data_IF_223141700440
#
_entry.id   IF_223141700440
#
_cell.length_a   1.000
_cell.length_b   1.000
_cell.length_c   1.000
_cell.angle_alpha   90.00
_cell.angle_beta   90.00
_cell.angle_gamma   90.00
#
_symmetry.space_group_name_H-M   'P 1'
#
loop_
_entity.id
_entity.type
_entity.pdbx_description
1 polymer ?
#
# COMPACT_ATOMS: atom_id res chain seq x y z
N UNK A 1 5.51 31.69 -12.88
CA UNK A 1 5.06 30.49 -11.52
C UNK A 1 4.55 31.64 -10.51
N UNK A 2 3.64 31.73 -10.20
CA UNK A 2 2.87 32.02 -9.02
C UNK A 2 3.44 31.43 -7.88
N UNK A 3 4.16 32.05 -7.13
CA UNK A 3 5.04 31.98 -5.81
C UNK A 3 3.80 31.87 -4.73
N UNK A 4 2.85 31.08 -4.42
CA UNK A 4 2.01 30.66 -3.41
C UNK A 4 3.42 29.98 -2.40
N UNK A 5 2.98 30.48 -1.25
CA UNK A 5 3.41 30.22 0.15
C UNK A 5 2.03 29.53 1.03
N UNK A 6 1.91 28.43 1.37
CA UNK A 6 1.33 27.41 2.43
C UNK A 6 1.77 28.01 4.24
N UNK A 7 1.10 29.11 4.71
CA UNK A 7 0.91 29.22 5.86
C UNK A 7 0.01 28.66 7.03
N UNK A 8 0.25 28.81 8.10
CA UNK A 8 1.62 27.96 8.85
C UNK A 8 1.68 26.84 7.82
N UNK A 9 2.94 25.80 8.04
CA UNK A 9 3.23 25.55 7.31
C UNK A 9 2.79 23.70 7.87
N UNK A 10 2.48 23.75 9.19
CA UNK A 10 1.80 23.00 9.99
C UNK A 10 0.41 22.65 9.45
N UNK A 11 -0.17 21.33 9.18
CA UNK A 11 -1.53 21.44 8.87
C UNK A 11 -2.34 21.55 10.11
N UNK A 12 -3.64 22.62 9.45
CA UNK A 12 -4.47 22.61 10.98
C UNK A 12 -5.96 21.93 10.51
N UNK A 13 -5.75 21.00 10.16
CA UNK A 13 -6.70 19.93 9.89
C UNK A 13 -6.26 18.74 8.87
N UNK A 14 -6.83 17.72 9.29
CA UNK A 14 -6.83 16.94 8.04
C UNK A 14 -7.54 16.14 7.58
N UNK A 15 -7.66 15.42 6.26
CA UNK A 15 -8.50 14.92 4.89
C UNK A 15 -7.78 13.48 4.97
N UNK A 16 -8.68 12.08 5.69
CA UNK A 16 -7.96 11.06 5.55
C UNK A 16 -8.95 10.73 4.13
N UNK A 17 -8.14 10.93 3.20
CA UNK A 17 -8.89 10.06 2.12
C UNK A 17 -8.88 8.56 1.81
N UNK A 18 -9.82 7.71 1.00
CA UNK A 18 -9.68 6.24 0.64
C UNK A 18 -10.73 6.04 0.16
N UNK A 19 -10.67 4.71 -0.48
CA UNK A 19 -11.97 3.84 -1.04
C UNK A 19 -12.51 4.28 -0.19
N UNK A 20 -14.04 3.93 -1.03
CA UNK A 20 -15.50 4.00 -0.62
C UNK A 20 -15.97 2.78 -1.07
N UNK A 21 -16.85 1.71 -0.54
CA UNK A 21 -17.31 0.81 -1.16
C UNK A 21 -18.68 0.64 -0.17
N UNK A 22 -19.60 -0.24 -0.69
CA UNK A 22 -21.15 -0.44 -0.59
C UNK A 22 -21.24 -0.92 0.99
N UNK A 23 -21.98 -0.45 1.95
CA UNK A 23 -22.28 -0.95 3.38
C UNK A 23 -23.06 -2.29 2.93
N UNK A 24 -23.01 -2.84 4.13
CA UNK A 24 -23.37 -4.79 4.39
C UNK A 24 -22.74 -5.90 3.43
N UNK A 25 -21.81 -5.20 2.81
CA UNK A 25 -20.95 -6.36 2.42
C UNK A 25 -19.39 -6.06 2.86
N UNK A 26 -19.10 -7.30 3.73
CA UNK A 26 -18.09 -7.80 4.71
C UNK A 26 -17.08 -8.40 3.81
N UNK A 27 -17.87 -9.29 2.70
CA UNK A 27 -16.24 -9.69 2.00
C UNK A 27 -15.73 -8.51 1.08
N UNK A 28 -16.39 -7.86 0.76
CA UNK A 28 -16.13 -6.93 -0.29
C UNK A 28 -15.23 -6.19 0.10
N UNK A 29 -15.70 -5.66 1.69
CA UNK A 29 -14.90 -4.63 2.17
C UNK A 29 -13.56 -5.20 2.69
N UNK A 30 -13.59 -6.17 3.02
CA UNK A 30 -11.79 -6.93 3.33
C UNK A 30 -11.47 -7.24 2.08
N UNK A 31 -11.65 -7.14 0.90
CA UNK A 31 -11.36 -7.39 -0.34
C UNK A 31 -10.64 -5.67 -0.74
N UNK A 32 -11.33 -4.86 -0.54
CA UNK A 32 -10.76 -3.37 -0.52
C UNK A 32 -9.88 -2.85 0.35
N UNK A 33 -10.01 -3.33 1.17
CA UNK A 33 -8.81 -3.63 2.63
C UNK A 33 -7.93 -3.76 2.10
N UNK A 34 -7.63 -4.65 1.96
CA UNK A 34 -6.69 -5.95 2.08
C UNK A 34 -5.97 -5.41 0.74
N UNK A 35 -6.63 -5.26 -0.32
CA UNK A 35 -5.65 -4.71 -2.10
C UNK A 35 -4.90 -3.59 -1.56
N UNK A 36 -5.47 -2.47 -0.27
CA UNK A 36 -4.58 -1.16 -0.12
C UNK A 36 -3.48 -1.80 0.96
N UNK A 37 -4.07 -2.44 1.70
CA UNK A 37 -2.57 -3.20 2.92
C UNK A 37 -1.72 -3.71 1.77
N UNK A 38 -2.29 -4.69 1.09
CA UNK A 38 -0.82 -5.74 -0.11
C UNK A 38 -0.04 -4.53 -0.45
N UNK A 39 -0.65 -3.10 -1.03
CA UNK A 39 0.62 -2.31 -1.19
C UNK A 39 1.24 -1.73 -0.66
N UNK A 40 1.03 -1.49 0.86
CA UNK A 40 1.96 -0.81 2.02
C UNK A 40 2.84 -1.85 2.59
N UNK A 41 2.47 -2.61 2.99
CA UNK A 41 3.05 -4.03 3.04
C UNK A 41 4.30 -4.15 2.12
N UNK A 42 3.84 -4.10 0.61
CA UNK A 42 5.14 -4.20 -0.43
C UNK A 42 6.02 -3.16 -0.36
N UNK A 43 5.33 -2.14 0.31
CA UNK A 43 6.34 -0.81 0.65
C UNK A 43 7.18 -0.72 1.42
N UNK A 44 6.68 -1.58 2.68
CA UNK A 44 7.44 -1.58 3.89
C UNK A 44 8.45 -2.76 3.37
N UNK A 45 8.64 -3.76 2.52
CA UNK A 45 9.48 -4.78 2.31
C UNK A 45 10.23 -4.51 1.23
N UNK A 46 10.08 -2.96 0.74
CA UNK A 46 10.61 -2.61 -0.67
C UNK A 46 10.60 -3.74 -2.26
N UNK A 47 9.40 -4.20 -1.94
CA UNK A 47 8.89 -4.83 -3.27
C UNK A 47 8.51 -3.73 -4.04
N UNK A 48 8.68 -4.08 -5.35
CA UNK A 48 8.39 -3.40 -6.53
C UNK A 48 7.99 -3.91 -7.13
N UNK A 49 7.20 -3.27 -8.60
CA UNK A 49 6.89 -3.76 -10.02
C UNK A 49 7.96 -4.62 -10.05
N UNK A 50 8.86 -3.94 -10.74
CA UNK A 50 10.41 -4.09 -11.07
C UNK A 50 11.15 -5.74 -10.29
N UNK A 51 10.94 -5.55 -9.19
CA UNK A 51 11.83 -6.84 -8.51
C UNK A 51 10.78 -7.62 -7.80
N UNK A 52 9.06 -7.64 -7.97
CA UNK A 52 8.56 -8.80 -7.33
C UNK A 52 8.57 -10.55 -7.64
N UNK A 53 9.04 -10.16 -8.67
CA UNK A 53 9.45 -11.71 -9.97
C UNK A 53 11.01 -12.37 -8.96
N UNK A 54 11.60 -11.22 -8.88
CA UNK A 54 12.78 -11.94 -7.92
C UNK A 54 13.48 -11.62 -6.52
N UNK A 55 12.22 -11.14 -5.88
CA UNK A 55 12.39 -11.14 -4.52
C UNK A 55 12.66 -12.38 -3.65
N UNK A 56 12.99 -11.81 -2.40
CA UNK A 56 13.92 -13.60 -1.71
C UNK A 56 12.34 -13.47 -0.94
N UNK A 57 11.23 -14.34 -1.17
CA UNK A 57 10.22 -14.94 -0.39
C UNK A 57 10.87 -16.20 0.61
N UNK A 58 11.62 -16.77 0.38
CA UNK A 58 12.38 -17.97 1.80
C UNK A 58 12.62 -16.79 2.45
N UNK A 59 13.09 -16.01 2.71
CA UNK A 59 13.91 -14.67 3.51
C UNK A 59 12.78 -13.83 4.17
N UNK A 60 11.52 -13.84 3.69
CA UNK A 60 10.30 -12.91 3.69
C UNK A 60 9.26 -13.61 4.10
N UNK A 61 8.48 -15.16 4.84
CA UNK A 61 7.49 -15.21 4.55
C UNK A 61 6.50 -14.62 4.68
N UNK A 62 6.25 -13.47 4.88
CA UNK A 62 5.20 -12.71 4.99
C UNK A 62 4.68 -12.29 3.84
N UNK A 63 5.80 -11.97 2.83
CA UNK A 63 5.62 -11.42 1.88
C UNK A 63 5.07 -12.79 0.88
N UNK A 64 5.74 -14.00 0.99
CA UNK A 64 5.26 -15.22 0.31
C UNK A 64 4.22 -15.90 0.37
N UNK A 65 3.52 -15.49 1.23
CA UNK A 65 1.71 -15.75 2.02
C UNK A 65 1.09 -14.73 1.17
N UNK A 66 1.78 -13.34 1.14
CA UNK A 66 0.71 -11.96 0.85
C UNK A 66 0.78 -12.53 -1.05
N UNK A 67 1.91 -12.96 -1.41
CA UNK A 67 1.82 -12.84 -2.80
C UNK A 67 1.47 -13.99 -3.50
N UNK A 68 1.12 -15.28 -2.53
CA UNK A 68 1.01 -16.51 -2.88
C UNK A 68 2.12 -17.60 -3.26
N UNK A 69 3.60 -17.04 -3.31
CA UNK A 69 4.42 -17.97 -3.31
C UNK A 69 5.05 -18.90 -2.18
N UNK A 70 4.14 -18.64 -0.87
CA UNK A 70 4.15 -19.36 -0.03
C UNK A 70 2.88 -19.68 0.09
N UNK A 71 2.05 -21.15 1.15
CA UNK A 71 1.10 -21.17 1.27
C UNK A 71 0.79 -20.07 2.66
N UNK A 72 -0.87 -19.95 2.52
CA UNK A 72 -1.52 -18.64 2.99
C UNK A 72 -2.68 -19.04 2.64
N UNK A 73 -3.54 -18.55 3.60
CA UNK A 73 -5.35 -18.67 3.64
C UNK A 73 -5.94 -17.43 2.64
N UNK A 74 -4.81 -16.17 3.32
CA UNK A 74 -5.54 -14.69 3.34
C UNK A 74 -6.77 -14.49 2.39
N UNK A 75 -5.77 -14.86 1.03
CA UNK A 75 -6.63 -14.25 -0.88
C UNK A 75 -8.18 -15.70 -0.75
N UNK A 76 -7.52 -16.50 -0.25
CA UNK A 76 -8.36 -17.46 -0.52
C UNK A 76 -9.57 -17.96 0.36
N UNK A 77 -9.44 -17.02 1.57
CA UNK A 77 -10.71 -16.91 2.33
C UNK A 77 -11.51 -15.90 1.96
N UNK A 78 -10.84 -15.01 1.48
CA UNK A 78 -11.84 -13.80 0.46
C UNK A 78 -12.73 -14.43 -0.59
N UNK A 79 -11.97 -15.52 -1.40
CA UNK A 79 -12.59 -16.04 -2.33
C UNK A 79 -11.52 -15.34 -3.64
N UNK A 80 -10.76 -15.38 -3.85
CA UNK A 80 -8.88 -14.62 -4.49
C UNK A 80 -8.38 -15.80 -4.47
N UNK A 81 -7.94 -15.50 -5.90
CA UNK A 81 -7.10 -16.22 -6.26
C UNK A 81 -5.25 -16.26 -5.14
N UNK A 82 -4.51 -17.35 -5.24
CA UNK A 82 -3.76 -17.36 -3.66
C UNK A 82 -2.69 -15.90 -4.62
N UNK A 83 -2.41 -15.56 -6.26
CA UNK A 83 -1.81 -14.63 -6.70
C UNK A 83 -2.27 -13.11 -6.95
N UNK A 84 -3.57 -13.12 -5.97
CA UNK A 84 -4.17 -11.93 -6.55
C UNK A 84 -3.09 -10.72 -5.88
N UNK A 85 -2.77 -10.89 -4.69
CA UNK A 85 -1.94 -9.10 -4.16
C UNK A 85 -0.34 -9.70 -5.31
N UNK A 86 -0.21 -10.41 -5.99
CA UNK A 86 0.86 -10.49 -6.62
C UNK A 86 0.39 -10.03 -7.84
N UNK A 87 -0.63 -10.14 -8.00
CA UNK A 87 -1.09 -9.24 -9.33
C UNK A 87 -0.94 -7.94 -9.11
N UNK A 88 -2.11 -6.99 -8.06
CA UNK A 88 -2.10 -5.92 -7.76
C UNK A 88 -0.45 -5.47 -7.71
N UNK A 89 0.38 -5.89 -7.20
CA UNK A 89 1.55 -5.43 -6.85
C UNK A 89 2.43 -5.13 -8.41
N UNK A 90 2.49 -6.27 -9.14
CA UNK A 90 2.89 -6.79 -10.41
C UNK A 90 2.38 -5.14 -11.50
N UNK A 91 0.81 -5.13 -11.32
CA UNK A 91 0.35 -4.10 -12.42
C UNK A 91 0.63 -2.79 -11.77
N UNK A 92 0.01 -2.46 -10.54
CA UNK A 92 0.09 -1.03 -10.36
C UNK A 92 1.20 -0.59 -9.07
N UNK A 93 1.89 -1.32 -8.53
CA UNK A 93 3.56 -1.28 -7.98
C UNK A 93 2.94 -1.15 -6.52
N UNK A 94 4.12 -0.88 -5.71
CA UNK A 94 3.73 -0.95 -4.30
C UNK A 94 2.98 0.57 -4.11
N UNK A 95 3.23 1.07 -2.37
CA UNK A 95 2.25 2.45 -2.04
C UNK A 95 2.78 3.85 -2.70
N UNK A 96 4.51 3.27 -2.45
CA UNK A 96 5.21 4.66 -3.10
C UNK A 96 5.21 5.04 -4.36
N UNK A 97 5.52 3.79 -4.82
CA UNK A 97 5.38 3.84 -6.32
C UNK A 97 3.73 4.50 -7.20
N UNK A 98 3.02 4.12 -6.22
CA UNK A 98 1.40 4.97 -7.02
C UNK A 98 1.56 6.30 -6.19
N UNK A 99 2.12 6.60 -5.67
CA UNK A 99 2.12 8.20 -4.43
C UNK A 99 3.10 8.40 -5.22
N UNK A 100 4.28 8.45 -5.75
CA UNK A 100 4.99 9.17 -6.32
C UNK A 100 5.22 9.44 -7.42
N UNK A 101 4.21 8.37 -8.20
CA UNK A 101 3.70 8.88 -10.48
C UNK A 101 2.75 9.97 -9.92
N UNK A 102 1.57 9.88 -9.06
CA UNK A 102 0.66 10.17 -8.74
C UNK A 102 1.12 12.07 -8.21
N UNK A 103 1.32 12.16 -7.39
CA UNK A 103 1.67 13.47 -6.19
C UNK A 103 2.99 14.17 -6.42
N UNK A 104 4.25 13.27 -6.76
CA UNK A 104 5.42 13.75 -6.81
C UNK A 104 5.40 15.31 -7.97
N UNK A 105 4.34 15.11 -8.98
CA UNK A 105 4.52 15.92 -10.20
C UNK A 105 3.85 17.21 -9.76
N UNK A 106 2.91 17.13 -8.53
CA UNK A 106 2.17 18.76 -8.20
C UNK A 106 2.65 18.81 -6.59
N UNK A 107 4.32 18.50 -6.42
CA UNK A 107 5.05 18.64 -5.18
C UNK A 107 4.66 18.86 -4.13
N UNK A 108 4.09 17.58 -4.16
CA UNK A 108 3.40 16.22 -2.92
C UNK A 108 4.73 14.86 -2.31
N UNK A 109 5.11 15.31 -1.90
CA UNK A 109 6.30 14.61 -1.38
C UNK A 109 6.11 13.47 -0.22
N UNK A 110 6.20 12.23 0.09
CA UNK A 110 5.96 11.61 1.15
C UNK A 110 7.01 11.64 2.09
N UNK A 111 8.33 11.82 1.71
CA UNK A 111 10.21 12.32 2.81
C UNK A 111 8.97 13.01 3.81
N UNK A 112 9.23 12.64 5.52
CA UNK A 112 9.32 14.05 6.14
C UNK A 112 7.30 14.33 6.11
N UNK A 113 6.47 13.54 5.59
CA UNK A 113 4.99 14.01 6.13
C UNK A 113 4.30 12.46 6.83
N UNK A 114 3.26 13.13 6.74
CA UNK A 114 2.39 12.04 7.58
C UNK A 114 1.91 10.82 6.68
N UNK A 115 2.18 10.85 5.51
CA UNK A 115 2.21 9.76 4.43
C UNK A 115 3.44 9.19 3.85
N UNK A 116 4.26 9.66 5.00
CA UNK A 116 5.60 8.29 4.85
C UNK A 116 4.80 7.26 5.81
N UNK A 117 5.57 5.70 5.41
CA UNK A 117 5.38 4.92 5.90
C UNK A 117 5.76 4.98 7.65
N UNK A 118 5.31 4.16 8.61
CA UNK A 118 5.37 4.49 10.03
C UNK A 118 6.88 4.12 10.56
N UNK A 119 7.81 3.33 9.41
CA UNK A 119 9.43 3.14 9.65
C UNK A 119 9.77 4.36 9.59
N UNK A 120 9.32 5.18 9.05
CA UNK A 120 10.07 6.31 8.54
C UNK A 120 9.20 7.61 9.19
N UNK A 121 8.36 7.65 10.29
CA UNK A 121 8.14 8.53 11.09
C UNK A 121 6.44 8.88 10.99
N UNK A 122 6.10 8.04 9.68
CA UNK A 122 4.50 8.22 8.82
C UNK A 122 3.25 7.80 9.58
N UNK A 123 2.36 8.30 9.03
CA UNK A 123 1.04 7.39 9.19
C UNK A 123 0.50 6.39 8.42
N UNK A 124 1.47 6.10 7.56
CA UNK A 124 0.98 4.89 6.51
C UNK A 124 1.54 3.58 7.07
N UNK A 125 0.34 2.76 7.80
CA UNK A 125 0.26 1.62 8.57
C UNK A 125 -0.53 0.20 8.02
N UNK A 126 -0.27 -0.85 7.99
CA UNK A 126 -1.42 -2.25 7.72
C UNK A 126 -0.56 -3.11 8.36
N UNK A 127 -2.01 -4.07 8.85
CA UNK A 127 -1.74 -4.85 9.99
C UNK A 127 -0.53 -6.16 8.73
N UNK A 128 -0.07 -6.71 9.92
CA UNK A 128 0.32 -8.16 8.85
C UNK A 128 -0.26 -9.15 8.38
N UNK A 129 -0.18 -9.58 7.24
CA UNK A 129 -0.47 -10.45 6.29
C UNK A 129 0.16 -12.03 7.43
N UNK A 130 -0.88 -12.40 8.17
CA UNK A 130 -1.01 -13.72 8.42
C UNK A 130 -2.20 -14.88 7.73
#
# INVERSE_FOLDING_TARGET
MNDWAIFPATPISKEPLGPVYRSNDSQWADIVNWTVYATFIADEYGVTRANIDSFDYEANPEMGRLTGKNDGELQTSMGLSADAYYNVIKQVGNYDEIYSKNLNPVGLYREGSANAPWTDGGLIYAPPAR
#
